data_IF_267866579143
#
_entry.id   IF_267866579143
#
_cell.length_a   1.000
_cell.length_b   1.000
_cell.length_c   1.000
_cell.angle_alpha   90.00
_cell.angle_beta   90.00
_cell.angle_gamma   90.00
#
_symmetry.space_group_name_H-M   'P 1'
#
loop_
_entity.id
_entity.type
_entity.pdbx_description
1 polymer ?
2 polymer ?
3 polymer ?
4 non-polymer ?
#
loop_
_entity_poly.entity_id
_entity_poly.type
_entity_poly.pdbx_seq_one_letter_code
_entity_poly.pdbx_strand_id
1 'polydeoxyribonucleotide' '(DC)(DC)(DA)(DG)(DA)(DA)(DC)(DA)(DT)(DC)(DA)(DA)(DG)(DA)(DA)(DC)(DA)(DG)' ?
2 'polydeoxyribonucleotide' '(DC)(DT)(DG)(DT)(DT)(DC)(DT)(DT)(DG)(DA)(DT)(DG)(DT)(DT)(DC)(DT)(DG)(DG)' ?
#
# COMPACT_ATOMS: atom_id res chain seq x y z
N UNK C 6 -18.21 17.84 16.39
CA UNK C 6 -17.67 19.19 16.03
C UNK C 6 -16.35 19.10 15.24
N UNK C 7 -16.06 17.91 14.70
CA UNK C 7 -14.84 17.64 13.92
C UNK C 7 -15.04 17.40 12.40
N UNK C 8 -14.28 18.16 11.60
CA UNK C 8 -14.34 18.06 10.14
C UNK C 8 -13.40 16.94 9.69
N UNK C 9 -13.93 16.01 8.92
CA UNK C 9 -13.16 14.85 8.47
C UNK C 9 -12.92 14.70 6.98
N UNK C 10 -11.75 14.15 6.64
CA UNK C 10 -11.35 13.95 5.24
C UNK C 10 -12.29 13.03 4.49
N UNK C 11 -12.73 13.49 3.32
CA UNK C 11 -13.63 12.73 2.46
C UNK C 11 -12.86 11.64 1.75
N UNK C 12 -11.55 11.69 1.89
CA UNK C 12 -10.71 10.71 1.24
C UNK C 12 -10.08 9.75 2.23
N UNK C 13 -9.23 10.25 3.13
CA UNK C 13 -8.59 9.36 4.08
C UNK C 13 -9.27 9.24 5.44
N UNK C 14 -9.93 10.30 5.88
CA UNK C 14 -10.61 10.25 7.17
C UNK C 14 -9.91 11.01 8.28
N UNK C 15 -8.64 11.32 8.05
CA UNK C 15 -7.81 12.05 9.01
C UNK C 15 -8.45 13.43 9.23
N UNK C 16 -7.85 14.24 10.09
CA UNK C 16 -8.40 15.56 10.35
C UNK C 16 -8.34 16.41 9.09
N UNK C 17 -9.50 16.87 8.64
CA UNK C 17 -9.59 17.68 7.44
C UNK C 17 -8.86 19.01 7.57
N UNK C 18 -8.28 19.44 6.45
CA UNK C 18 -7.55 20.68 6.38
C UNK C 18 -8.46 21.76 5.84
N UNK C 19 -8.92 21.58 4.60
CA UNK C 19 -9.81 22.54 3.98
C UNK C 19 -10.38 22.04 2.67
N UNK C 20 -11.15 22.88 2.00
CA UNK C 20 -11.72 22.49 0.72
C UNK C 20 -10.62 22.63 -0.30
N UNK C 21 -10.12 21.52 -0.81
CA UNK C 21 -9.04 21.56 -1.79
C UNK C 21 -9.38 20.89 -3.11
N UNK C 22 -9.09 21.58 -4.20
CA UNK C 22 -9.35 21.04 -5.54
C UNK C 22 -10.74 20.43 -5.70
N UNK C 23 -11.54 20.44 -4.64
CA UNK C 23 -12.86 19.86 -4.76
C UNK C 23 -13.54 19.52 -3.45
N UNK C 24 -12.85 18.77 -2.58
CA UNK C 24 -13.48 18.41 -1.31
C UNK C 24 -12.65 18.55 -0.05
N UNK C 25 -13.26 18.17 1.07
CA UNK C 25 -12.62 18.23 2.37
C UNK C 25 -11.52 17.23 2.42
N UNK C 26 -10.29 17.69 2.22
CA UNK C 26 -9.19 16.76 2.22
C UNK C 26 -8.30 16.90 3.43
N UNK C 27 -7.48 15.88 3.63
CA UNK C 27 -6.52 15.89 4.72
C UNK C 27 -5.33 16.65 4.14
N UNK C 28 -4.39 17.04 4.99
CA UNK C 28 -3.24 17.75 4.48
C UNK C 28 -2.63 17.05 3.28
N UNK C 29 -2.10 15.84 3.51
CA UNK C 29 -1.46 15.07 2.45
C UNK C 29 -2.33 14.92 1.25
N UNK C 30 -3.51 14.36 1.46
CA UNK C 30 -4.42 14.16 0.36
C UNK C 30 -4.35 15.31 -0.62
N UNK C 31 -4.48 16.54 -0.13
CA UNK C 31 -4.41 17.69 -1.02
C UNK C 31 -3.20 17.50 -1.92
N UNK C 32 -2.04 17.57 -1.29
CA UNK C 32 -0.78 17.42 -1.97
C UNK C 32 -0.74 16.13 -2.77
N UNK C 33 -0.97 15.01 -2.08
CA UNK C 33 -0.97 13.70 -2.73
C UNK C 33 -1.56 13.80 -4.12
N UNK C 34 -2.75 14.37 -4.18
CA UNK C 34 -3.45 14.55 -5.42
C UNK C 34 -2.57 15.32 -6.38
N UNK C 35 -2.58 16.65 -6.26
CA UNK C 35 -1.80 17.54 -7.10
C UNK C 35 -0.59 16.87 -7.74
N UNK C 36 0.22 16.21 -6.90
CA UNK C 36 1.41 15.53 -7.41
C UNK C 36 0.97 14.54 -8.48
N UNK C 37 0.49 13.39 -8.02
CA UNK C 37 0.03 12.31 -8.88
C UNK C 37 -0.99 12.76 -9.91
N UNK C 38 -1.93 13.59 -9.48
CA UNK C 38 -2.99 14.12 -10.33
C UNK C 38 -2.55 14.13 -11.77
N UNK C 39 -1.71 15.09 -12.11
CA UNK C 39 -1.20 15.16 -13.46
C UNK C 39 0.27 14.77 -13.43
N UNK C 40 0.51 13.49 -13.73
CA UNK C 40 1.85 12.96 -13.73
C UNK C 40 1.75 11.49 -14.04
N UNK C 41 2.88 10.89 -14.40
CA UNK C 41 2.93 9.47 -14.74
C UNK C 41 3.37 8.63 -13.53
N UNK C 42 2.44 8.49 -12.58
CA UNK C 42 2.68 7.73 -11.37
C UNK C 42 2.58 6.26 -11.71
N UNK C 43 1.51 5.90 -12.40
CA UNK C 43 1.30 4.52 -12.78
C UNK C 43 1.28 3.70 -11.50
N UNK C 44 0.39 4.09 -10.58
CA UNK C 44 0.24 3.37 -9.32
C UNK C 44 -0.53 2.11 -9.66
N UNK C 45 -0.26 1.01 -8.95
CA UNK C 45 -0.99 -0.20 -9.25
C UNK C 45 -1.69 -0.73 -8.04
N UNK C 46 -2.96 -1.07 -8.20
CA UNK C 46 -3.76 -1.59 -7.09
C UNK C 46 -3.35 -3.04 -6.89
N UNK C 47 -3.63 -3.59 -5.72
CA UNK C 47 -3.28 -4.98 -5.48
C UNK C 47 -4.44 -5.89 -5.88
N UNK C 48 -5.56 -5.78 -5.16
CA UNK C 48 -6.75 -6.61 -5.42
C UNK C 48 -7.71 -6.10 -6.51
N UNK C 49 -8.88 -5.60 -6.13
CA UNK C 49 -9.86 -5.14 -7.12
C UNK C 49 -10.29 -3.68 -7.13
N UNK C 50 -9.34 -2.76 -6.99
CA UNK C 50 -9.70 -1.35 -7.03
C UNK C 50 -10.87 -1.09 -6.10
N UNK C 51 -10.79 -1.56 -4.86
CA UNK C 51 -11.88 -1.34 -3.92
C UNK C 51 -11.37 -1.37 -2.49
N UNK C 52 -10.10 -1.03 -2.31
CA UNK C 52 -9.50 -1.02 -1.00
C UNK C 52 -10.18 0.01 -0.13
N UNK C 53 -9.84 0.03 1.15
CA UNK C 53 -10.42 1.00 2.07
C UNK C 53 -9.33 1.92 2.56
N UNK C 54 -9.46 3.20 2.25
CA UNK C 54 -8.44 4.16 2.64
C UNK C 54 -8.76 4.90 3.93
N UNK C 55 -7.88 4.76 4.91
CA UNK C 55 -8.02 5.45 6.18
C UNK C 55 -6.64 5.94 6.57
N UNK C 56 -6.59 7.00 7.36
CA UNK C 56 -5.33 7.59 7.80
C UNK C 56 -4.13 6.65 7.92
N UNK C 57 -4.37 5.43 8.37
CA UNK C 57 -3.27 4.49 8.58
C UNK C 57 -2.95 3.53 7.47
N UNK C 58 -3.62 3.65 6.34
CA UNK C 58 -3.35 2.74 5.24
C UNK C 58 -3.38 3.41 3.90
N UNK C 59 -3.45 4.72 3.90
CA UNK C 59 -3.49 5.47 2.67
C UNK C 59 -2.21 5.23 1.87
N UNK C 60 -1.15 4.85 2.57
CA UNK C 60 0.12 4.61 1.90
C UNK C 60 0.08 3.35 1.06
N UNK C 61 -0.69 2.36 1.53
CA UNK C 61 -0.80 1.09 0.84
C UNK C 61 -1.17 1.19 -0.62
N UNK C 62 -2.44 1.40 -0.93
CA UNK C 62 -2.86 1.47 -2.33
C UNK C 62 -3.07 2.85 -2.91
N UNK C 63 -2.04 3.41 -3.56
CA UNK C 63 -2.15 4.73 -4.15
C UNK C 63 -3.28 4.74 -5.15
N UNK C 64 -3.25 3.75 -6.05
CA UNK C 64 -4.28 3.68 -7.07
C UNK C 64 -5.65 3.94 -6.47
N UNK C 65 -6.12 3.01 -5.64
CA UNK C 65 -7.43 3.17 -5.03
C UNK C 65 -7.58 4.61 -4.49
N UNK C 66 -6.66 5.03 -3.63
CA UNK C 66 -6.73 6.39 -3.08
C UNK C 66 -7.03 7.42 -4.14
N UNK C 67 -6.09 7.65 -5.04
CA UNK C 67 -6.32 8.62 -6.09
C UNK C 67 -7.67 8.40 -6.73
N UNK C 68 -7.98 7.16 -7.13
CA UNK C 68 -9.27 6.90 -7.76
C UNK C 68 -10.41 7.43 -6.88
N UNK C 69 -10.34 7.18 -5.58
CA UNK C 69 -11.38 7.65 -4.67
C UNK C 69 -11.53 9.15 -4.87
N UNK C 70 -10.40 9.82 -5.07
CA UNK C 70 -10.41 11.26 -5.29
C UNK C 70 -11.21 11.61 -6.52
N UNK C 71 -10.72 11.18 -7.67
CA UNK C 71 -11.39 11.46 -8.92
C UNK C 71 -12.87 11.15 -8.78
N UNK C 72 -13.19 10.14 -7.98
CA UNK C 72 -14.57 9.75 -7.77
C UNK C 72 -15.29 10.78 -6.91
N UNK C 73 -14.63 11.23 -5.85
CA UNK C 73 -15.22 12.24 -4.99
C UNK C 73 -15.39 13.54 -5.75
N UNK C 74 -14.86 13.58 -6.97
CA UNK C 74 -15.00 14.76 -7.80
C UNK C 74 -13.91 15.80 -7.72
N UNK C 75 -12.72 15.40 -7.30
CA UNK C 75 -11.63 16.37 -7.21
C UNK C 75 -11.21 16.80 -8.61
N UNK C 76 -10.28 17.74 -8.69
CA UNK C 76 -9.84 18.24 -9.99
C UNK C 76 -8.82 19.37 -9.89
N UNK C 77 -8.26 19.75 -11.04
CA UNK C 77 -7.28 20.81 -11.06
C UNK C 77 -7.85 22.05 -11.71
N UNK C 78 -8.79 21.86 -12.62
CA UNK C 78 -9.41 22.99 -13.30
C UNK C 78 -9.72 22.79 -14.79
N UNK C 79 -9.65 21.52 -15.25
CA UNK C 79 -9.91 21.17 -16.64
C UNK C 79 -8.86 21.75 -17.60
N UNK D 8 15.42 -20.41 -9.53
CA UNK D 8 16.26 -19.17 -9.62
C UNK D 8 15.46 -17.94 -9.19
N UNK D 9 14.15 -18.11 -8.95
CA UNK D 9 13.27 -16.99 -8.55
C UNK D 9 12.73 -17.07 -7.14
N UNK D 10 12.44 -15.88 -6.59
CA UNK D 10 11.90 -15.76 -5.24
C UNK D 10 10.63 -16.59 -5.12
N UNK D 11 10.31 -16.99 -3.89
CA UNK D 11 9.12 -17.77 -3.64
C UNK D 11 8.08 -16.92 -2.93
N UNK D 12 8.42 -15.67 -2.68
CA UNK D 12 7.54 -14.73 -2.02
C UNK D 12 6.95 -13.77 -3.05
N UNK D 13 7.81 -12.93 -3.62
CA UNK D 13 7.38 -11.97 -4.61
C UNK D 13 7.44 -12.60 -6.00
N UNK D 14 8.35 -13.57 -6.14
CA UNK D 14 8.50 -14.26 -7.41
C UNK D 14 9.49 -13.60 -8.36
N UNK D 15 10.14 -12.54 -7.89
CA UNK D 15 11.11 -11.79 -8.68
C UNK D 15 12.40 -12.60 -8.89
N UNK D 16 13.48 -12.12 -8.30
CA UNK D 16 14.80 -12.75 -8.40
C UNK D 16 15.18 -13.43 -7.11
N UNK D 17 15.84 -14.59 -7.19
CA UNK D 17 16.27 -15.27 -5.98
C UNK D 17 17.70 -14.80 -5.69
N UNK D 18 18.03 -14.66 -4.41
CA UNK D 18 19.37 -14.22 -4.01
C UNK D 18 20.01 -15.31 -3.16
N UNK D 19 19.19 -16.27 -2.76
CA UNK D 19 19.64 -17.37 -1.92
C UNK D 19 18.59 -17.73 -0.88
N UNK D 20 18.99 -18.58 0.07
CA UNK D 20 18.08 -19.00 1.13
C UNK D 20 18.25 -18.06 2.31
N UNK D 21 17.14 -17.58 2.85
CA UNK D 21 17.20 -16.65 3.97
C UNK D 21 16.05 -16.97 4.92
N UNK D 22 16.34 -17.22 6.19
CA UNK D 22 15.30 -17.53 7.19
C UNK D 22 14.31 -18.56 6.67
N UNK D 23 14.65 -19.18 5.54
CA UNK D 23 13.76 -20.15 4.94
C UNK D 23 13.95 -20.04 3.44
N UNK D 24 12.95 -20.47 2.67
CA UNK D 24 12.99 -20.45 1.21
C UNK D 24 13.68 -19.27 0.52
N UNK D 25 13.77 -19.36 -0.80
CA UNK D 25 14.38 -18.33 -1.62
C UNK D 25 13.61 -17.04 -1.51
N UNK D 26 14.34 -15.94 -1.45
CA UNK D 26 13.71 -14.65 -1.34
C UNK D 26 14.41 -13.66 -2.23
N UNK D 27 13.72 -12.56 -2.56
CA UNK D 27 14.31 -11.53 -3.38
C UNK D 27 15.17 -10.71 -2.44
N UNK D 28 15.94 -9.79 -3.00
CA UNK D 28 16.77 -8.95 -2.15
C UNK D 28 15.94 -8.40 -1.01
N UNK D 29 14.88 -7.68 -1.38
CA UNK D 29 13.98 -7.03 -0.42
C UNK D 29 13.21 -7.97 0.50
N UNK D 30 12.61 -9.00 -0.06
CA UNK D 30 11.85 -9.92 0.75
C UNK D 30 12.68 -10.38 1.93
N UNK D 31 13.97 -10.51 1.70
CA UNK D 31 14.82 -10.90 2.78
C UNK D 31 14.70 -9.78 3.82
N UNK D 32 15.26 -8.61 3.49
CA UNK D 32 15.26 -7.44 4.36
C UNK D 32 13.88 -7.15 4.97
N UNK D 33 12.84 -7.32 4.15
CA UNK D 33 11.49 -7.08 4.61
C UNK D 33 11.12 -8.00 5.75
N UNK D 34 11.17 -9.30 5.49
CA UNK D 34 10.79 -10.26 6.50
C UNK D 34 11.33 -9.97 7.89
N UNK D 35 12.60 -9.61 7.97
CA UNK D 35 13.17 -9.36 9.29
C UNK D 35 12.52 -8.11 9.90
N UNK D 36 12.83 -6.95 9.33
CA UNK D 36 12.29 -5.68 9.82
C UNK D 36 10.82 -5.80 10.18
N UNK D 37 10.11 -6.65 9.43
CA UNK D 37 8.69 -6.86 9.62
C UNK D 37 8.27 -7.70 10.82
N UNK D 38 8.64 -8.98 10.81
CA UNK D 38 8.28 -9.91 11.87
C UNK D 38 8.91 -9.60 13.23
N UNK D 39 9.99 -8.81 13.23
CA UNK D 39 10.68 -8.47 14.48
C UNK D 39 10.02 -7.32 15.25
N UNK D 40 9.80 -6.19 14.57
CA UNK D 40 9.19 -5.04 15.23
C UNK D 40 7.68 -5.16 15.44
N UNK D 41 7.18 -6.40 15.35
CA UNK D 41 5.76 -6.75 15.52
C UNK D 41 4.77 -5.58 15.31
N UNK D 42 4.43 -5.36 14.05
CA UNK D 42 3.50 -4.30 13.64
C UNK D 42 2.27 -4.96 13.05
N UNK D 43 1.13 -4.85 13.72
CA UNK D 43 -0.09 -5.46 13.20
C UNK D 43 -0.46 -4.87 11.83
N UNK D 44 0.18 -5.34 10.78
CA UNK D 44 -0.13 -4.84 9.45
C UNK D 44 -1.49 -5.39 9.09
N UNK D 45 -2.42 -4.51 8.74
CA UNK D 45 -3.77 -4.90 8.40
C UNK D 45 -4.00 -4.72 6.91
N UNK D 46 -4.42 -5.79 6.25
CA UNK D 46 -4.68 -5.73 4.81
C UNK D 46 -5.76 -4.70 4.57
N UNK D 47 -5.76 -4.13 3.38
CA UNK D 47 -6.76 -3.11 3.07
C UNK D 47 -7.93 -3.70 2.30
N UNK D 48 -7.80 -4.94 1.86
CA UNK D 48 -8.86 -5.58 1.10
C UNK D 48 -9.22 -6.97 1.62
N UNK D 49 -9.20 -7.96 0.73
CA UNK D 49 -9.54 -9.32 1.11
C UNK D 49 -8.38 -10.31 1.30
N UNK D 50 -7.22 -9.79 1.70
CA UNK D 50 -6.05 -10.61 1.98
C UNK D 50 -5.48 -11.49 0.86
N UNK D 51 -6.05 -11.41 -0.34
CA UNK D 51 -5.53 -12.23 -1.43
C UNK D 51 -4.56 -11.41 -2.30
N UNK D 52 -4.39 -10.13 -1.94
CA UNK D 52 -3.53 -9.18 -2.65
C UNK D 52 -2.31 -9.78 -3.32
N UNK D 53 -2.41 -9.99 -4.63
CA UNK D 53 -1.32 -10.55 -5.42
C UNK D 53 -0.01 -9.80 -5.18
N UNK D 54 1.03 -10.52 -4.80
CA UNK D 54 2.31 -9.90 -4.50
C UNK D 54 3.42 -10.21 -5.51
N UNK D 55 4.09 -9.17 -5.99
CA UNK D 55 5.18 -9.35 -6.94
C UNK D 55 6.10 -8.12 -7.02
N UNK D 56 7.12 -8.23 -7.87
CA UNK D 56 8.09 -7.16 -8.06
C UNK D 56 7.45 -5.79 -7.97
N UNK D 57 6.30 -5.64 -8.61
CA UNK D 57 5.60 -4.36 -8.64
C UNK D 57 4.74 -3.96 -7.46
N UNK D 58 4.03 -4.93 -6.91
CA UNK D 58 3.12 -4.64 -5.82
C UNK D 58 3.55 -4.94 -4.40
N UNK D 59 4.42 -5.92 -4.21
CA UNK D 59 4.87 -6.30 -2.88
C UNK D 59 4.91 -5.18 -1.84
N UNK D 60 5.17 -3.95 -2.26
CA UNK D 60 5.20 -2.86 -1.29
C UNK D 60 3.79 -2.48 -0.85
N UNK D 61 2.86 -2.49 -1.80
CA UNK D 61 1.46 -2.16 -1.57
C UNK D 61 0.77 -2.69 -0.32
N UNK D 62 1.17 -3.84 0.18
CA UNK D 62 0.53 -4.36 1.38
C UNK D 62 1.37 -5.29 2.22
N UNK D 63 2.04 -4.73 3.23
CA UNK D 63 2.85 -5.57 4.09
C UNK D 63 2.09 -6.76 4.64
N UNK D 64 0.92 -6.52 5.20
CA UNK D 64 0.13 -7.62 5.78
C UNK D 64 0.09 -8.87 4.91
N UNK D 65 -0.40 -8.72 3.68
CA UNK D 65 -0.47 -9.86 2.78
C UNK D 65 0.93 -10.43 2.52
N UNK D 66 1.89 -9.56 2.21
CA UNK D 66 3.26 -10.00 1.96
C UNK D 66 3.75 -10.86 3.13
N UNK D 67 3.77 -10.25 4.31
CA UNK D 67 4.22 -10.92 5.52
C UNK D 67 3.69 -12.34 5.71
N UNK D 68 2.38 -12.50 5.72
CA UNK D 68 1.82 -13.85 5.92
C UNK D 68 2.25 -14.80 4.81
N UNK D 69 2.54 -14.26 3.63
CA UNK D 69 2.96 -15.10 2.53
C UNK D 69 4.28 -15.74 2.95
N UNK D 70 5.02 -15.03 3.80
CA UNK D 70 6.30 -15.54 4.29
C UNK D 70 6.14 -16.69 5.25
N UNK D 71 5.50 -16.43 6.39
CA UNK D 71 5.26 -17.48 7.38
C UNK D 71 4.68 -18.68 6.66
N UNK D 72 3.63 -18.41 5.89
CA UNK D 72 2.91 -19.39 5.09
C UNK D 72 3.85 -20.20 4.19
N UNK D 73 4.69 -19.51 3.43
CA UNK D 73 5.63 -20.17 2.53
C UNK D 73 6.89 -20.62 3.27
N UNK D 74 6.79 -20.69 4.60
CA UNK D 74 7.92 -21.12 5.42
C UNK D 74 8.99 -20.07 5.60
N UNK D 75 9.17 -19.62 6.83
CA UNK D 75 10.17 -18.59 7.10
C UNK D 75 10.15 -18.36 8.63
N UNK D 76 11.28 -17.93 9.18
CA UNK D 76 11.34 -17.67 10.62
C UNK D 76 12.60 -16.91 11.05
N UNK D 77 12.68 -16.64 12.35
CA UNK D 77 13.82 -15.91 12.90
C UNK D 77 14.81 -16.78 13.70
N UNK D 78 14.42 -18.01 14.03
CA UNK D 78 15.28 -18.89 14.78
C UNK D 78 14.59 -19.56 15.96
#
# INVERSE_FOLDING_TARGET
DYYFPPQKTCLICGDEASGAHYGALTCGSCKVFFKRAAEGKQKYLCASRNDCTIDKFRRKNCPSCRLRKCYEAGMTLGARKLKKLGNLKLQEEGENSSAGSPTED
DYYFPPQKTCLICGDEASGAHYGALTCGSCKVFFKRAAEGKQKYLCASRNDCTIDKFRRKNCPSCRLRKCYEAGMTLGARKLKKLGNLKLQEEGENSSAGSPTED
#
